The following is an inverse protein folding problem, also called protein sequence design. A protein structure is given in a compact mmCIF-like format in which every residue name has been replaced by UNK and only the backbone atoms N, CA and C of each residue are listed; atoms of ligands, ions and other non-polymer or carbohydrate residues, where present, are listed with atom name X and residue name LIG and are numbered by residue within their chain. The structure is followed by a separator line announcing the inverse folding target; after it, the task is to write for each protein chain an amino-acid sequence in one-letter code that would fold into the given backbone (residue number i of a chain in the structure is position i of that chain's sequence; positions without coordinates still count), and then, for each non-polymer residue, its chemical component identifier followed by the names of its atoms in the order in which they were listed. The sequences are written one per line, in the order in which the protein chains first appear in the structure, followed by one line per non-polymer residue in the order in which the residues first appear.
data_IF_210776147436
#
_entry.id   IF_210776147436
#
_cell.length_a   1.000
_cell.length_b   1.000
_cell.length_c   1.000
_cell.angle_alpha   90.00
_cell.angle_beta   90.00
_cell.angle_gamma   90.00
#
_symmetry.space_group_name_H-M   'P 1'
#
loop_
_entity.id
_entity.type
_entity.pdbx_description
1 polymer ?
#
# COMPACT_ATOMS: atom_id res chain seq x y z
N UNK A 1 -5.86 -11.01 9.80
CA UNK A 1 -6.14 -10.17 8.66
C UNK A 1 -6.92 -8.90 9.41
N UNK A 2 -5.89 -7.65 8.82
CA UNK A 2 -6.28 -6.25 9.43
C UNK A 2 -7.13 -5.37 7.87
N UNK A 3 -7.82 -5.23 8.40
CA UNK A 3 -9.12 -4.15 6.98
C UNK A 3 -8.63 -2.63 7.70
N UNK A 4 -8.56 -2.02 6.54
CA UNK A 4 -8.58 -0.37 6.89
C UNK A 4 -9.79 0.47 5.81
N UNK A 5 -9.64 1.76 5.74
CA UNK A 5 -10.31 2.65 5.04
C UNK A 5 -11.70 2.28 5.48
N UNK A 6 -12.48 3.95 5.29
CA UNK A 6 -14.21 4.11 5.72
C UNK A 6 -14.87 3.14 5.22
N UNK A 7 -14.78 2.48 3.97
CA UNK A 7 -15.68 1.37 3.17
C UNK A 7 -15.84 0.20 4.40
N UNK A 8 -15.00 0.00 4.84
CA UNK A 8 -15.43 -1.41 6.39
C UNK A 8 -16.35 -1.27 7.10
N UNK A 9 -16.63 0.13 7.01
CA UNK A 9 -17.97 0.17 8.07
C UNK A 9 -18.97 0.28 7.57
N UNK A 10 -19.09 -0.51 6.55
CA UNK A 10 -20.35 -1.13 5.52
C UNK A 10 -20.26 -2.54 5.84
N UNK A 11 -21.76 -3.05 6.59
CA UNK A 11 -21.94 -4.67 7.07
C UNK A 11 -21.61 -5.32 5.74
N UNK A 12 -22.04 -4.86 4.69
CA UNK A 12 -21.51 -6.19 3.96
C UNK A 12 -20.44 -6.21 3.24
N UNK A 13 -19.66 -5.51 3.48
CA UNK A 13 -18.06 -5.41 3.08
C UNK A 13 -17.38 -6.51 4.10
N UNK A 14 -18.30 -6.27 5.24
CA UNK A 14 -17.44 -7.22 6.34
C UNK A 14 -17.70 -8.92 6.27
N UNK A 15 -19.21 -8.37 5.75
CA UNK A 15 -19.51 -10.18 5.41
C UNK A 15 -18.89 -11.03 4.15
N UNK A 16 -19.13 -9.96 3.91
CA UNK A 16 -18.47 -10.92 1.68
C UNK A 16 -16.71 -11.23 2.35
N UNK A 17 -16.01 -10.31 3.05
CA UNK A 17 -15.04 -10.34 3.03
C UNK A 17 -14.70 -11.38 4.16
N UNK A 18 -15.50 -12.16 5.38
CA UNK A 18 -15.76 -12.74 6.29
C UNK A 18 -15.77 -14.21 5.70
N UNK A 19 -16.31 -14.59 4.48
CA UNK A 19 -16.86 -15.49 4.01
C UNK A 19 -16.11 -15.90 2.78
N UNK A 20 -15.48 -14.84 2.48
CA UNK A 20 -14.53 -14.78 0.91
C UNK A 20 -12.96 -15.31 1.94
N UNK A 21 -12.53 -14.92 3.08
CA UNK A 21 -11.53 -15.27 3.54
C UNK A 21 -11.97 -16.42 4.43
N UNK A 22 -13.02 -17.06 5.01
CA UNK A 22 -13.31 -17.88 5.63
C UNK A 22 -13.07 -17.94 6.89
N UNK A 23 -13.30 -16.30 7.39
CA UNK A 23 -12.79 -16.06 8.92
C UNK A 23 -13.61 -15.43 9.45
N UNK A 24 -13.79 -15.73 11.37
CA UNK A 24 -15.04 -15.32 11.58
C UNK A 24 -14.58 -13.74 12.26
N UNK A 25 -13.81 -13.40 12.13
CA UNK A 25 -13.64 -12.16 12.55
C UNK A 25 -12.47 -11.37 12.13
N UNK A 26 -12.46 -10.65 11.70
CA UNK A 26 -11.96 -9.66 11.01
C UNK A 26 -11.42 -8.59 11.83
N UNK A 27 -9.63 -8.26 11.81
CA UNK A 27 -9.10 -7.36 12.47
C UNK A 27 -9.14 -5.96 12.16
N UNK A 28 -9.56 -5.09 13.82
CA UNK A 28 -9.07 -3.50 13.26
C UNK A 28 -8.91 -2.80 14.62
N UNK A 29 -7.02 -3.52 14.46
CA UNK A 29 -6.37 -2.66 15.68
C UNK A 29 -6.06 -1.42 15.12
N UNK A 30 -5.96 -1.47 13.86
CA UNK A 30 -5.38 0.57 13.17
C UNK A 30 -6.44 1.23 13.35
N UNK A 31 -6.38 2.52 13.28
CA UNK A 31 -7.06 3.65 12.66
C UNK A 31 -7.34 3.57 11.31
N UNK A 32 -8.22 3.02 10.82
CA UNK A 32 -8.79 2.81 9.66
C UNK A 32 -8.55 4.34 8.32
N UNK A 33 -8.83 5.63 9.45
CA UNK A 33 -8.80 6.83 8.36
C UNK A 33 -7.48 7.21 8.50
N UNK A 34 -6.62 6.71 9.11
CA UNK A 34 -5.43 7.38 9.33
C UNK A 34 -4.19 6.26 8.84
N UNK A 35 -4.57 5.10 8.67
CA UNK A 35 -3.24 3.89 8.61
C UNK A 35 -2.57 4.07 7.27
N UNK A 36 -3.77 5.13 6.19
CA UNK A 36 -2.73 5.03 4.96
C UNK A 36 -1.70 6.27 4.89
N UNK A 37 -2.16 7.29 6.10
CA UNK A 37 -1.05 8.31 5.94
C UNK A 37 0.05 7.97 6.29
N UNK A 38 -0.23 7.05 8.07
CA UNK A 38 0.98 6.75 8.94
C UNK A 38 1.89 5.81 8.04
N UNK A 39 1.14 4.63 7.30
CA UNK A 39 1.87 3.83 6.45
C UNK A 39 2.85 4.26 5.46
N UNK A 40 2.58 5.17 4.94
CA UNK A 40 2.63 6.02 3.73
C UNK A 40 4.13 7.06 4.26
N UNK A 41 4.14 7.63 5.25
CA UNK A 41 4.97 8.34 6.20
C UNK A 41 6.49 6.93 6.74
N UNK A 42 5.84 6.24 7.22
CA UNK A 42 6.48 4.78 7.72
C UNK A 42 7.58 4.31 6.13
N UNK A 43 7.00 4.36 4.87
CA UNK A 43 7.62 4.14 3.69
C UNK A 43 8.23 4.77 3.52
N UNK A 44 8.17 6.36 3.48
CA UNK A 44 9.01 7.26 3.23
C UNK A 44 10.33 7.64 4.08
N UNK A 45 10.30 7.19 5.27
CA UNK A 45 11.54 6.97 5.98
C UNK A 45 12.34 5.91 5.60
N UNK A 46 11.78 4.70 5.30
CA UNK A 46 12.44 3.87 5.50
C UNK A 46 13.25 3.69 3.81
N UNK A 47 12.92 5.25 2.58
CA UNK A 47 13.60 4.81 1.62
C UNK A 47 14.09 6.08 1.97
N UNK A 48 14.38 6.84 2.76
CA UNK A 48 15.17 8.04 3.42
C UNK A 48 16.61 7.82 3.63
N UNK A 49 17.24 8.89 3.49
CA UNK A 49 18.72 8.57 4.16
C UNK A 49 18.91 8.85 5.50
N UNK A 50 18.17 10.17 5.51
CA UNK A 50 18.09 11.20 6.75
C UNK A 50 18.01 10.63 7.74
N UNK A 51 16.79 9.20 8.01
CA UNK A 51 16.42 8.46 9.05
C UNK A 51 16.10 7.09 8.28
N UNK A 52 16.58 6.65 9.54
CA UNK A 52 16.45 5.06 9.69
C UNK A 52 15.95 4.04 10.32
N UNK A 53 14.56 4.12 10.32
CA UNK A 53 13.61 3.42 10.96
C UNK A 53 13.69 2.16 10.46
N UNK A 54 13.07 0.83 11.67
CA UNK A 54 13.59 -0.39 11.26
C UNK A 54 12.91 -0.88 9.60
N UNK A 55 14.16 -1.45 8.94
CA UNK A 55 13.80 -2.16 7.79
C UNK A 55 12.48 -3.14 7.46
N UNK A 56 11.21 -2.47 6.60
CA UNK A 56 10.29 -3.51 6.15
C UNK A 56 10.26 -3.62 4.39
N UNK A 57 10.77 -4.27 4.88
CA UNK A 57 10.86 -4.56 2.33
C UNK A 57 8.91 -4.66 2.10
N UNK A 58 8.98 -3.71 1.13
CA UNK A 58 7.48 -3.84 0.22
C UNK A 58 8.31 -4.01 -1.26
N UNK A 59 6.77 -4.94 -1.60
CA UNK A 59 7.01 -5.23 -3.29
C UNK A 59 5.85 -4.54 -3.72
N UNK A 60 5.85 -4.05 -4.44
CA UNK A 60 4.88 -3.30 -5.10
C UNK A 60 4.22 -3.73 -6.62
N UNK A 61 3.28 -3.31 -7.30
CA UNK A 61 3.20 -3.24 -9.23
C UNK A 61 3.03 -2.03 -9.62
N UNK A 62 3.77 -2.24 -10.48
CA UNK A 62 3.13 -0.86 -11.77
C UNK A 62 2.49 -1.92 -12.91
N UNK A 63 1.22 -1.36 -12.67
CA UNK A 63 0.31 -2.16 -13.80
C UNK A 63 0.58 -1.58 -15.51
N UNK A 64 1.41 0.05 -15.67
CA UNK A 64 1.57 1.04 -16.77
C UNK A 64 3.34 0.31 -17.48
N UNK A 65 2.79 0.03 -18.60
CA UNK A 65 4.20 -0.11 -19.29
C UNK A 65 5.20 1.63 -19.42
N UNK A 66 6.49 0.92 -18.83
CA UNK A 66 7.07 2.57 -19.15
C UNK A 66 8.22 2.15 -20.24
N UNK A 67 8.54 2.88 -20.98
CA UNK A 67 9.28 2.97 -21.62
C UNK A 67 10.43 3.98 -22.11
N UNK A 68 11.73 3.80 -22.38
CA UNK A 68 12.61 5.28 -22.46
C UNK A 68 12.72 5.20 -24.21
N UNK A 69 12.99 6.23 -25.07
CA UNK A 69 13.15 6.08 -26.03
C UNK A 69 14.42 7.03 -26.60
N UNK A 70 15.74 6.46 -26.82
CA UNK A 70 16.71 6.79 -26.94
C UNK A 70 17.28 7.23 -28.51
N UNK A 71 17.44 8.98 -28.35
CA UNK A 71 17.43 9.35 -29.74
C UNK A 71 19.27 9.49 -29.88
N UNK A 72 19.81 9.35 -30.88
CA UNK A 72 21.25 9.89 -30.97
C UNK A 72 21.20 10.81 -32.21
N UNK A 73 21.30 11.90 -31.82
CA UNK A 73 21.45 13.40 -32.70
C UNK A 73 22.96 13.23 -32.93
N UNK A 74 23.06 13.08 -34.26
CA UNK A 74 24.47 13.32 -34.86
C UNK A 74 25.06 14.96 -35.55
N UNK A 75 25.95 16.03 -35.00
CA UNK A 75 26.29 16.93 -35.84
C UNK A 75 26.47 16.40 -37.59
N UNK A 76 26.00 16.58 -38.16
CA UNK A 76 26.50 16.52 -39.55
C UNK A 76 28.40 16.89 -39.95
#
# INVERSE_FOLDING_TARGET
MEVIGGSIRVPVFQKVLKEGLKRDILDMHLNGDETVALGSAFRAANVSTAFKPRFVGMSDVCPYSIGVELYRTEPE
#
